data_IF_873194832144
#
_entry.id   IF_873194832144
#
_cell.length_a   1.000
_cell.length_b   1.000
_cell.length_c   1.000
_cell.angle_alpha   90.00
_cell.angle_beta   90.00
_cell.angle_gamma   90.00
#
_symmetry.space_group_name_H-M   'P 1'
#
loop_
_entity.id
_entity.type
_entity.pdbx_description
1 polymer ?
#
# COMPACT_ATOMS: atom_id res chain seq x y z
N UNK A 1 66.49 -18.37 20.46
CA UNK A 1 65.95 -17.03 20.62
C UNK A 1 65.30 -16.53 19.63
N UNK A 2 65.18 -15.80 18.76
CA UNK A 2 65.04 -15.82 17.86
C UNK A 2 63.54 -15.89 17.31
N UNK A 3 63.24 -17.46 17.26
CA UNK A 3 62.40 -18.31 16.39
C UNK A 3 60.74 -17.97 17.45
N UNK A 4 60.97 -18.07 19.02
CA UNK A 4 60.40 -17.49 19.65
C UNK A 4 59.58 -16.15 19.92
N UNK A 5 60.11 -15.26 19.41
CA UNK A 5 59.82 -14.08 19.49
C UNK A 5 59.03 -13.62 18.34
N UNK A 6 59.29 -13.97 17.26
CA UNK A 6 58.61 -14.16 15.84
C UNK A 6 56.82 -14.08 16.48
N UNK A 7 56.85 -15.94 16.88
CA UNK A 7 55.71 -16.12 17.25
C UNK A 7 54.64 -16.01 17.92
N UNK A 8 55.02 -14.82 19.11
CA UNK A 8 54.61 -14.19 20.08
C UNK A 8 54.55 -12.84 19.68
N UNK A 9 54.79 -12.40 18.81
CA UNK A 9 54.31 -11.08 18.06
C UNK A 9 53.09 -11.23 16.98
N UNK A 10 53.50 -12.45 15.77
CA UNK A 10 52.22 -12.99 15.09
C UNK A 10 51.01 -12.94 15.78
N UNK A 11 51.05 -13.83 17.14
CA UNK A 11 50.00 -13.77 17.76
C UNK A 11 49.22 -12.38 18.27
N UNK A 12 50.11 -11.66 18.72
CA UNK A 12 49.64 -10.43 19.31
C UNK A 12 48.33 -9.50 18.19
N UNK A 13 49.29 -9.63 17.14
CA UNK A 13 48.62 -9.09 15.62
C UNK A 13 47.50 -9.88 15.28
N UNK A 14 47.34 -10.85 15.42
CA UNK A 14 46.03 -11.81 14.99
C UNK A 14 44.91 -11.17 15.89
N UNK A 15 45.71 -11.02 17.48
CA UNK A 15 44.39 -10.68 18.27
C UNK A 15 44.23 -9.36 18.04
N UNK A 16 45.11 -8.41 18.28
CA UNK A 16 44.32 -7.35 17.87
C UNK A 16 43.60 -6.86 16.36
N UNK A 17 44.01 -7.71 15.25
CA UNK A 17 43.29 -7.35 14.21
C UNK A 17 41.80 -8.44 14.32
N UNK A 18 41.55 -9.53 15.01
CA UNK A 18 40.68 -9.65 15.41
C UNK A 18 39.64 -8.49 16.36
N UNK A 19 40.10 -8.07 17.60
CA UNK A 19 39.65 -7.55 18.12
C UNK A 19 38.95 -5.76 17.39
N UNK A 20 40.14 -5.52 16.27
CA UNK A 20 39.67 -4.18 15.82
C UNK A 20 38.32 -4.74 14.41
N UNK A 21 38.41 -5.71 13.76
CA UNK A 21 37.06 -6.65 13.20
C UNK A 21 36.21 -6.53 14.25
N UNK A 22 35.71 -6.75 15.13
CA UNK A 22 34.63 -7.10 16.19
C UNK A 22 34.62 -5.68 16.79
N UNK A 23 35.12 -4.97 17.06
CA UNK A 23 34.65 -3.52 17.25
C UNK A 23 33.85 -2.57 15.95
N UNK A 24 34.94 -2.76 14.90
CA UNK A 24 33.93 -2.03 13.74
C UNK A 24 33.01 -3.22 13.28
N UNK A 25 32.88 -4.20 13.42
CA UNK A 25 31.32 -4.78 13.25
C UNK A 25 30.19 -4.47 14.43
N UNK A 26 30.48 -4.19 15.54
CA UNK A 26 29.94 -3.64 16.90
C UNK A 26 29.64 -2.13 16.36
N UNK A 27 30.28 -1.10 15.84
CA UNK A 27 30.21 -0.30 15.57
C UNK A 27 29.24 -0.06 14.42
N UNK A 28 29.20 -0.62 13.79
CA UNK A 28 28.44 -0.73 12.35
C UNK A 28 27.14 -1.33 12.60
N UNK A 29 27.03 -2.28 13.54
CA UNK A 29 25.68 -2.91 14.27
C UNK A 29 24.79 -1.71 14.93
N UNK A 30 25.58 -0.51 16.00
CA UNK A 30 24.54 0.07 16.54
C UNK A 30 24.82 1.60 15.74
N UNK A 31 25.19 1.94 14.79
CA UNK A 31 24.77 2.44 13.80
C UNK A 31 24.16 2.26 12.98
N UNK A 32 23.69 1.23 12.48
CA UNK A 32 22.41 0.61 12.17
C UNK A 32 21.19 0.76 12.69
N UNK A 33 21.32 0.15 14.08
CA UNK A 33 20.15 0.70 15.17
C UNK A 33 19.94 1.92 15.38
N UNK A 34 21.05 3.09 15.45
CA UNK A 34 21.15 4.21 15.60
C UNK A 34 19.93 4.87 14.59
N UNK A 35 20.55 4.48 12.95
CA UNK A 35 19.84 5.13 12.00
C UNK A 35 17.99 4.63 12.10
N UNK A 36 17.86 3.65 12.91
CA UNK A 36 16.45 2.89 12.96
C UNK A 36 15.49 4.06 14.33
N UNK A 37 16.40 4.51 15.10
CA UNK A 37 15.87 5.46 16.27
C UNK A 37 15.42 6.46 16.03
N UNK A 38 13.73 6.12 16.36
CA UNK A 38 12.96 7.25 16.46
C UNK A 38 11.83 7.24 15.39
N UNK A 39 12.20 6.10 14.25
CA UNK A 39 11.38 5.93 13.06
C UNK A 39 10.43 4.95 12.99
N UNK A 40 8.99 5.00 12.69
CA UNK A 40 7.89 3.96 13.08
C UNK A 40 6.97 4.06 11.02
N UNK A 41 7.40 2.47 11.01
CA UNK A 41 6.81 2.22 9.68
C UNK A 41 5.19 1.71 9.65
N UNK A 42 4.64 2.41 8.95
CA UNK A 42 2.77 1.93 8.67
C UNK A 42 3.37 0.55 8.13
N UNK A 43 2.98 -0.81 7.66
CA UNK A 43 3.31 -1.59 6.91
C UNK A 43 1.61 -2.46 7.01
N UNK A 44 1.15 -2.04 4.96
CA UNK A 44 -0.29 -2.51 4.70
C UNK A 44 0.43 -4.46 4.28
N UNK A 45 -0.63 -5.29 5.10
CA UNK A 45 -0.22 -6.44 4.73
C UNK A 45 -1.90 -6.97 4.04
N UNK A 46 -1.88 -7.50 2.33
CA UNK A 46 -3.26 -8.00 2.07
C UNK A 46 -2.82 -9.52 1.43
N UNK A 47 -3.85 -10.06 1.94
CA UNK A 47 -4.06 -11.20 0.99
C UNK A 47 -4.96 -11.21 -0.02
N UNK A 48 -4.91 -11.02 -1.38
CA UNK A 48 -5.21 -11.51 -2.16
C UNK A 48 -6.13 -12.89 -2.62
N UNK A 49 -7.43 -12.67 -2.34
CA UNK A 49 -8.26 -14.29 -3.19
C UNK A 49 -8.26 -14.74 -4.27
N UNK A 50 -7.24 -15.40 -4.68
CA UNK A 50 -6.45 -16.22 -5.85
C UNK A 50 -8.07 -17.35 -6.17
N UNK A 51 -8.85 -17.46 -5.37
CA UNK A 51 -10.02 -18.51 -6.27
C UNK A 51 -10.84 -17.24 -6.63
N UNK A 52 -11.40 -16.51 -5.87
CA UNK A 52 -12.21 -15.24 -6.34
C UNK A 52 -12.12 -14.44 -7.86
N UNK A 53 -10.38 -14.01 -8.05
CA UNK A 53 -9.45 -13.55 -8.86
C UNK A 53 -9.78 -14.73 -10.33
N UNK A 54 -9.84 -15.95 -10.08
CA UNK A 54 -9.80 -16.97 -11.04
C UNK A 54 -11.65 -16.87 -11.25
N UNK A 55 -12.10 -17.05 -10.48
CA UNK A 55 -13.63 -17.29 -10.90
C UNK A 55 -14.30 -15.77 -11.73
N UNK A 56 -13.80 -14.74 -11.43
CA UNK A 56 -14.05 -13.20 -12.03
C UNK A 56 -14.12 -13.34 -13.60
N UNK A 57 -14.59 -12.67 -14.48
CA UNK A 57 -15.07 -13.18 -15.96
C UNK A 57 -13.52 -12.71 -16.99
N UNK A 58 -12.66 -12.06 -16.28
CA UNK A 58 -10.92 -12.02 -16.40
C UNK A 58 -10.36 -12.52 -16.04
N UNK A 59 -10.26 -13.27 -15.25
CA UNK A 59 -8.89 -13.51 -14.06
C UNK A 59 -7.72 -12.85 -13.73
N UNK A 60 -8.40 -11.52 -13.95
CA UNK A 60 -7.32 -11.08 -13.61
C UNK A 60 -7.42 -9.87 -11.79
N UNK A 61 -5.89 -9.41 -11.47
CA UNK A 61 -5.48 -8.98 -10.34
C UNK A 61 -6.50 -8.14 -10.44
N UNK A 62 -6.86 -7.63 -8.60
CA UNK A 62 -7.97 -6.68 -8.50
C UNK A 62 -6.77 -5.61 -8.55
N UNK A 63 -7.50 -4.31 -8.80
CA UNK A 63 -6.79 -3.30 -8.62
C UNK A 63 -7.59 -2.13 -7.58
N UNK A 64 -6.48 -1.83 -7.05
CA UNK A 64 -6.54 -1.11 -5.39
C UNK A 64 -5.88 -0.08 -5.63
N UNK A 65 -6.29 1.06 -4.33
CA UNK A 65 -4.87 1.98 -4.12
C UNK A 65 -4.74 1.65 -2.27
N UNK A 66 -3.77 2.41 -2.28
CA UNK A 66 -3.64 2.33 -0.65
C UNK A 66 -3.24 3.62 -0.08
N UNK A 67 -3.87 4.72 0.76
CA UNK A 67 -3.49 6.12 1.16
C UNK A 67 -3.37 6.51 2.80
N UNK A 68 -3.14 7.24 3.35
CA UNK A 68 -3.22 7.88 4.69
C UNK A 68 -3.79 8.81 4.30
N UNK A 69 -4.47 9.50 5.57
CA UNK A 69 -4.75 10.75 5.47
C UNK A 69 -4.91 11.27 7.15
N UNK A 70 -4.17 12.51 7.16
CA UNK A 70 -4.19 12.83 8.43
C UNK A 70 -5.62 13.81 9.13
N UNK A 71 -6.38 13.39 10.11
CA UNK A 71 -7.31 13.83 10.43
C UNK A 71 -7.51 15.12 10.61
N UNK A 72 -6.26 15.39 11.63
CA UNK A 72 -6.27 17.11 11.36
C UNK A 72 -6.36 17.90 10.06
N UNK A 73 -5.65 17.65 9.23
CA UNK A 73 -6.24 18.70 8.45
C UNK A 73 -6.34 17.96 6.98
N UNK A 74 -6.89 16.94 7.10
CA UNK A 74 -7.39 15.91 5.88
C UNK A 74 -6.33 15.46 4.63
N UNK A 75 -5.15 16.45 5.16
CA UNK A 75 -3.96 15.99 4.41
C UNK A 75 -3.44 14.20 3.67
N UNK A 76 -4.27 14.13 2.42
CA UNK A 76 -3.64 12.64 1.80
C UNK A 76 -2.38 12.58 1.30
N UNK A 77 -1.88 11.40 1.40
CA UNK A 77 -0.90 10.63 1.09
C UNK A 77 -0.98 9.26 -0.31
N UNK A 78 -1.14 9.29 -1.27
CA UNK A 78 -1.06 7.86 -1.79
C UNK A 78 0.03 7.20 -1.18
N UNK A 79 0.00 5.85 -0.66
CA UNK A 79 1.09 5.05 -0.56
C UNK A 79 1.31 4.10 -1.54
N UNK A 80 0.42 3.51 -2.13
CA UNK A 80 0.14 2.49 -3.29
C UNK A 80 -0.54 2.55 -4.01
N UNK A 81 -0.22 2.54 -5.20
CA UNK A 81 -1.85 2.47 -6.27
C UNK A 81 -1.05 1.13 -7.02
N UNK A 82 -2.09 0.60 -7.82
CA UNK A 82 -1.84 -0.92 -9.17
C UNK A 82 -1.47 0.32 -10.25
N UNK A 83 -0.51 -0.32 -10.83
CA UNK A 83 0.24 0.13 -12.25
C UNK A 83 -0.59 0.46 -13.25
N UNK A 84 -1.82 -0.40 -13.47
CA UNK A 84 -2.97 -0.14 -14.01
C UNK A 84 -3.44 0.97 -14.01
N UNK A 85 -4.43 1.69 -12.88
CA UNK A 85 -4.74 2.70 -12.40
C UNK A 85 -3.69 3.56 -12.35
N UNK A 86 -2.51 3.69 -11.79
CA UNK A 86 -1.42 4.61 -11.73
C UNK A 86 -1.34 5.34 -13.12
N UNK A 87 -0.84 4.46 -14.33
CA UNK A 87 -0.76 5.22 -15.59
C UNK A 87 -1.59 5.22 -16.50
N UNK A 88 -2.92 4.83 -15.94
CA UNK A 88 -4.45 4.80 -16.53
C UNK A 88 -3.84 3.83 -17.82
N UNK A 89 -3.89 2.36 -17.76
CA UNK A 89 -3.07 1.48 -18.83
C UNK A 89 -4.39 0.64 -18.84
N UNK A 90 -5.18 0.77 -20.01
CA UNK A 90 -6.56 0.38 -19.88
C UNK A 90 -6.53 -0.42 -20.89
N UNK A 91 -6.94 -1.63 -20.79
CA UNK A 91 -6.71 -2.76 -22.33
C UNK A 91 -8.33 -2.17 -23.63
N UNK A 92 -7.70 -1.49 -23.86
CA UNK A 92 -9.06 -0.50 -25.35
C UNK A 92 -9.89 0.11 -24.57
N UNK A 93 -9.37 0.88 -23.72
CA UNK A 93 -9.78 2.15 -23.48
C UNK A 93 -9.25 3.45 -23.02
N UNK A 94 -9.44 3.79 -23.40
CA UNK A 94 -8.97 6.08 -22.58
C UNK A 94 -9.07 5.86 -21.21
N UNK A 95 -9.92 5.46 -20.05
CA UNK A 95 -10.06 4.99 -18.83
C UNK A 95 -11.01 4.45 -18.37
N UNK A 96 -11.38 4.23 -17.09
CA UNK A 96 -12.02 3.33 -16.20
C UNK A 96 -12.21 4.29 -14.89
N UNK A 97 -13.00 5.18 -15.05
CA UNK A 97 -12.97 6.13 -13.98
C UNK A 97 -13.62 5.59 -12.74
N UNK A 98 -14.54 4.88 -13.34
CA UNK A 98 -15.28 3.45 -11.85
C UNK A 98 -14.34 2.77 -11.20
N UNK A 99 -13.16 2.36 -11.59
CA UNK A 99 -12.54 1.76 -11.17
C UNK A 99 -11.44 1.89 -10.09
N UNK A 100 -11.46 2.70 -9.66
CA UNK A 100 -10.91 3.40 -8.14
C UNK A 100 -11.91 4.89 -7.89
N UNK A 101 -12.65 4.83 -8.06
CA UNK A 101 -13.26 6.30 -8.27
C UNK A 101 -12.87 7.31 -7.07
N UNK A 102 -13.04 6.92 -5.59
CA UNK A 102 -12.66 7.56 -4.94
C UNK A 102 -10.67 8.09 -4.99
N UNK A 103 -9.93 7.09 -5.48
CA UNK A 103 -8.45 7.20 -5.64
C UNK A 103 -8.81 8.38 -6.20
N UNK A 104 -8.97 8.39 -7.30
CA UNK A 104 -8.94 8.94 -8.36
C UNK A 104 -8.95 10.96 -8.24
N UNK A 105 -10.32 10.83 -6.90
CA UNK A 105 -10.60 12.37 -6.87
C UNK A 105 -9.38 12.57 -5.47
N UNK A 106 -8.82 11.76 -4.46
CA UNK A 106 -7.82 11.46 -4.08
C UNK A 106 -6.50 12.37 -4.84
N UNK A 107 -6.36 11.50 -5.96
CA UNK A 107 -4.97 11.74 -6.80
C UNK A 107 -5.18 12.89 -6.97
N UNK A 108 -6.01 13.57 -7.98
CA UNK A 108 -6.60 14.56 -8.23
C UNK A 108 -5.97 15.14 -7.74
N UNK A 109 -6.73 15.79 -6.15
CA UNK A 109 -6.51 16.29 -5.28
C UNK A 109 -4.93 16.91 -4.68
N UNK A 110 -4.51 15.32 -4.26
CA UNK A 110 -3.08 15.60 -4.41
C UNK A 110 -2.10 15.98 -5.12
N UNK A 111 -2.54 15.85 -6.81
CA UNK A 111 -1.67 16.64 -7.91
C UNK A 111 -2.28 18.12 -7.63
N UNK A 112 -2.82 18.53 -7.71
CA UNK A 112 -3.50 20.25 -7.26
C UNK A 112 -2.55 20.43 -6.29
N UNK A 113 -2.59 19.81 -5.12
CA UNK A 113 -1.63 20.30 -3.91
C UNK A 113 0.14 20.46 -4.67
N UNK A 114 0.41 19.55 -4.92
CA UNK A 114 1.50 19.36 -5.53
C UNK A 114 1.70 20.52 -6.61
N UNK A 115 1.28 20.64 -7.16
CA UNK A 115 1.56 21.77 -8.53
C UNK A 115 1.62 22.67 -7.68
N UNK A 116 0.54 23.64 -6.24
CA UNK A 116 0.65 24.85 -5.99
C UNK A 116 2.04 24.98 -4.61
N UNK A 117 2.77 23.94 -4.33
CA UNK A 117 3.46 23.72 -3.48
C UNK A 117 4.93 23.46 -4.28
N UNK A 118 4.92 23.46 -5.83
CA UNK A 118 6.52 23.73 -6.21
C UNK A 118 7.35 24.73 -6.12
N UNK A 119 6.46 25.85 -5.43
CA UNK A 119 7.70 27.06 -4.99
C UNK A 119 8.22 26.50 -3.61
N UNK A 120 7.75 25.54 -2.67
CA UNK A 120 8.55 24.82 -1.95
C UNK A 120 8.59 23.00 -1.62
N UNK A 121 9.88 22.48 -1.90
CA UNK A 121 9.67 21.00 -1.72
C UNK A 121 9.68 20.59 -0.49
N UNK A 122 8.84 18.95 -0.90
CA UNK A 122 9.29 18.12 -0.38
C UNK A 122 8.63 16.85 -1.00
N UNK A 123 10.04 15.73 -1.34
CA UNK A 123 9.57 14.79 -2.50
C UNK A 123 8.47 13.65 -2.16
N UNK A 124 7.40 13.98 -1.80
CA UNK A 124 6.13 12.99 -1.79
C UNK A 124 5.82 12.08 -3.14
N UNK A 125 6.92 11.54 -3.40
CA UNK A 125 7.01 10.37 -3.63
C UNK A 125 5.71 9.16 -4.03
N UNK A 126 4.77 9.17 -4.76
CA UNK A 126 4.14 8.57 -5.37
C UNK A 126 4.14 7.05 -5.81
N UNK A 127 4.70 6.08 -4.76
CA UNK A 127 5.17 4.99 -5.46
C UNK A 127 4.14 4.22 -6.34
N UNK A 128 4.21 4.31 -7.22
CA UNK A 128 3.17 3.25 -8.45
C UNK A 128 4.15 1.68 -8.42
N UNK A 129 3.40 1.22 -7.98
CA UNK A 129 4.04 -0.22 -7.56
C UNK A 129 3.25 -1.21 -8.96
N UNK A 130 4.04 -1.94 -9.42
CA UNK A 130 3.55 -3.68 -10.24
C UNK A 130 2.70 -3.94 -9.50
N UNK A 131 1.46 -3.91 -10.20
CA UNK A 131 -0.10 -4.92 -9.97
C UNK A 131 0.56 -6.02 -9.43
N UNK A 132 -0.19 -5.99 -8.10
CA UNK A 132 0.43 -7.85 -7.29
C UNK A 132 -0.26 -8.77 -8.19
N UNK A 133 0.49 -9.74 -8.15
CA UNK A 133 -0.28 -11.58 -8.34
C UNK A 133 -0.92 -11.54 -7.38
N UNK A 134 -1.95 -12.59 -7.35
CA UNK A 134 -2.61 -12.95 -6.22
C UNK A 134 -1.96 -13.72 -5.20
N UNK A 135 -2.40 -13.71 -3.61
CA UNK A 135 -1.44 -14.08 -2.92
C UNK A 135 -1.27 -12.83 -1.93
N UNK A 136 -0.18 -12.80 -1.11
CA UNK A 136 0.12 -12.08 -0.34
C UNK A 136 1.14 -10.68 -0.86
N UNK A 137 0.65 -9.49 -0.57
CA UNK A 137 0.98 -8.09 -0.95
C UNK A 137 1.23 -7.57 0.80
N UNK A 138 2.58 -6.91 -0.02
CA UNK A 138 3.29 -5.91 0.98
C UNK A 138 3.60 -4.97 1.03
N UNK A 139 3.26 -3.40 1.15
CA UNK A 139 3.73 -2.22 1.09
C UNK A 139 4.15 -1.36 2.66
N UNK A 140 5.28 -0.66 3.10
CA UNK A 140 5.45 0.18 3.99
C UNK A 140 5.32 1.51 3.84
N UNK A 141 4.87 2.32 4.85
CA UNK A 141 5.37 3.65 4.44
C UNK A 141 5.81 4.07 6.02
N UNK A 142 6.94 5.35 5.97
CA UNK A 142 7.26 5.67 7.26
C UNK A 142 6.57 7.03 7.74
N UNK A 143 6.23 7.08 9.37
CA UNK A 143 5.73 8.06 9.63
C UNK A 143 5.91 8.76 10.51
N UNK A 144 5.75 9.58 11.62
CA UNK A 144 6.10 10.45 12.89
C UNK A 144 5.76 9.27 14.07
N UNK A 145 6.92 8.90 14.35
CA UNK A 145 6.38 8.02 15.94
C UNK A 145 5.27 8.74 16.55
N UNK A 146 3.82 7.99 17.24
CA UNK A 146 3.17 8.03 17.67
C UNK A 146 1.77 9.28 17.11
N UNK A 147 1.62 9.92 15.71
CA UNK A 147 1.25 10.06 14.44
C UNK A 147 -0.06 9.50 14.54
N UNK A 148 -1.65 10.34 14.35
CA UNK A 148 -2.65 9.01 13.88
C UNK A 148 -2.71 9.26 12.47
N UNK A 149 -3.66 8.29 12.06
CA UNK A 149 -3.88 8.32 10.72
C UNK A 149 -5.25 7.34 10.16
N UNK A 150 -6.12 7.97 9.29
CA UNK A 150 -6.99 7.71 8.62
C UNK A 150 -6.31 6.78 7.70
N UNK A 151 -6.72 5.08 7.58
CA UNK A 151 -5.85 4.61 6.33
C UNK A 151 -6.75 4.16 5.46
N UNK A 152 -6.68 4.17 4.70
CA UNK A 152 -7.40 3.96 3.41
C UNK A 152 -7.26 2.70 2.56
N UNK A 153 -8.19 2.41 1.68
CA UNK A 153 -7.73 1.07 0.85
C UNK A 153 -9.01 0.55 -0.22
N UNK A 154 -8.83 1.53 -1.55
CA UNK A 154 -9.98 0.81 -2.33
C UNK A 154 -9.54 -0.33 -2.76
N UNK A 155 -10.64 -0.86 -3.53
CA UNK A 155 -10.42 -2.30 -4.48
C UNK A 155 -11.53 -2.15 -5.01
N UNK A 156 -11.01 -2.46 -6.69
CA UNK A 156 -12.01 -3.18 -7.47
C UNK A 156 -11.45 -4.25 -8.10
N UNK A 157 -12.56 -5.56 -8.73
CA UNK A 157 -12.03 -6.49 -9.32
C UNK A 157 -12.63 -6.62 -10.40
N UNK A 158 -12.35 -6.10 -11.69
CA UNK A 158 -12.73 -6.49 -13.03
C UNK A 158 -13.55 -7.79 -13.18
N UNK A 159 -14.94 -7.58 -13.86
CA UNK A 159 -15.48 -8.35 -13.84
C UNK A 159 -15.88 -9.17 -12.92
N UNK A 160 -16.31 -9.15 -12.00
CA UNK A 160 -17.15 -9.42 -11.22
C UNK A 160 -18.77 -9.32 -10.76
N UNK A 161 -18.57 -9.66 -11.98
CA UNK A 161 -20.06 -9.74 -12.21
C UNK A 161 -21.13 -10.33 -11.27
N UNK A 162 -22.42 -10.06 -10.68
CA UNK A 162 -23.54 -10.85 -10.05
C UNK A 162 -25.14 -10.76 -10.67
N UNK A 163 -26.13 -11.12 -10.08
CA UNK A 163 -27.48 -10.81 -10.22
C UNK A 163 -27.68 -9.25 -9.93
N UNK A 164 -27.20 -8.30 -9.70
CA UNK A 164 -27.23 -6.98 -9.65
C UNK A 164 -26.52 -6.28 -10.43
N UNK A 165 -24.93 -6.63 -10.66
CA UNK A 165 -24.33 -6.03 -10.83
C UNK A 165 -23.90 -6.97 -12.45
N UNK A 166 -24.61 -6.75 -13.23
CA UNK A 166 -24.78 -8.04 -14.45
C UNK A 166 -23.60 -6.96 -15.54
N UNK A 167 -23.26 -7.71 -16.61
CA UNK A 167 -22.23 -7.71 -17.71
C UNK A 167 -23.69 -7.09 -18.54
N UNK A 168 -24.69 -7.50 -18.82
CA UNK A 168 -25.87 -7.15 -19.74
C UNK A 168 -26.83 -7.33 -18.95
N UNK A 169 -27.85 -6.11 -18.78
CA UNK A 169 -29.02 -5.86 -18.55
C UNK A 169 -29.93 -6.23 -19.63
N UNK A 170 -30.71 -7.52 -19.82
CA UNK A 170 -31.66 -8.17 -20.82
C UNK A 170 -32.83 -6.72 -20.86
N UNK A 171 -33.20 -6.23 -19.75
CA UNK A 171 -33.99 -5.36 -19.33
C UNK A 171 -34.46 -3.90 -20.12
N UNK A 172 -32.54 -3.39 -19.42
CA UNK A 172 -32.88 -2.04 -20.09
C UNK A 172 -31.78 -2.45 -21.73
N UNK A 173 -31.30 -3.57 -21.70
CA UNK A 173 -31.03 -3.71 -23.18
C UNK A 173 -29.54 -2.65 -23.23
N UNK A 174 -28.81 -2.65 -22.31
CA UNK A 174 -27.73 -1.93 -21.50
C UNK A 174 -26.22 -3.11 -21.29
N UNK A 175 -25.07 -2.31 -21.38
CA UNK A 175 -23.92 -3.63 -20.91
C UNK A 175 -23.19 -2.24 -19.83
N UNK A 176 -22.76 -3.43 -18.87
CA UNK A 176 -21.24 -2.78 -17.82
C UNK A 176 -20.70 -1.75 -19.42
N UNK A 177 -20.54 -1.03 -19.34
CA UNK A 177 -19.20 -0.26 -20.44
C UNK A 177 -18.20 -0.07 -19.59
N UNK A 178 -17.65 0.11 -18.58
CA UNK A 178 -16.73 -0.52 -18.21
C UNK A 178 -16.02 -1.73 -17.73
N UNK A 179 -16.78 -2.75 -17.63
CA UNK A 179 -17.10 -4.49 -17.31
C UNK A 179 -16.42 -4.13 -16.11
N UNK A 180 -16.62 -3.69 -15.39
CA UNK A 180 -15.88 -3.69 -13.42
C UNK A 180 -17.24 -4.91 -12.85
N UNK A 181 -18.43 -4.84 -13.19
CA UNK A 181 -19.07 -5.49 -12.49
C UNK A 181 -19.14 -4.77 -11.28
N UNK A 182 -19.82 -5.35 -10.11
CA UNK A 182 -19.59 -4.67 -8.15
C UNK A 182 -18.73 -3.66 -8.65
N UNK A 183 -19.33 -2.67 -7.81
CA UNK A 183 -18.53 -1.33 -7.45
C UNK A 183 -17.34 -1.54 -6.59
N UNK A 184 -16.24 -0.58 -6.42
CA UNK A 184 -15.49 -0.33 -5.76
C UNK A 184 -15.83 -0.72 -4.53
N UNK A 185 -14.37 -1.11 -3.28
CA UNK A 185 -15.26 -1.25 -2.29
C UNK A 185 -13.74 -0.06 -1.42
N UNK A 186 -14.49 0.24 -0.47
CA UNK A 186 -13.88 1.44 0.48
C UNK A 186 -13.34 0.62 1.77
N UNK A 187 -12.51 0.36 2.20
CA UNK A 187 -11.85 0.33 3.47
C UNK A 187 -11.19 1.10 4.25
N UNK A 188 -12.05 1.39 5.68
CA UNK A 188 -11.42 2.40 6.72
C UNK A 188 -10.57 2.13 7.73
N UNK A 189 -9.46 1.76 8.41
CA UNK A 189 -9.08 1.81 9.94
C UNK A 189 -8.63 3.31 10.28
N UNK A 190 -8.50 3.15 11.81
CA UNK A 190 -7.68 4.55 12.42
C UNK A 190 -6.58 4.00 13.09
N UNK A 191 -5.33 4.49 13.15
CA UNK A 191 -4.05 3.78 13.71
C UNK A 191 -3.17 4.81 14.35
N UNK A 192 -3.17 4.39 15.48
CA UNK A 192 -1.65 5.45 16.26
C UNK A 192 -0.31 5.00 15.51
N UNK A 193 0.28 5.85 15.00
CA UNK A 193 1.74 5.34 14.55
C UNK A 193 2.64 4.65 15.23
N UNK A 194 2.17 4.15 17.00
CA UNK A 194 3.06 3.49 17.98
C UNK A 194 3.01 1.56 17.91
N UNK A 195 4.57 1.23 18.15
CA UNK A 195 4.83 -0.06 17.87
C UNK A 195 4.14 -0.96 18.21
N UNK A 196 3.85 -2.14 17.75
CA UNK A 196 3.01 -2.95 18.04
C UNK A 196 1.37 -3.03 17.83
N UNK A 197 1.21 -1.87 17.62
CA UNK A 197 -0.56 -1.43 16.96
C UNK A 197 -0.14 -2.22 15.70
N UNK A 198 -2.02 -3.18 15.90
CA UNK A 198 -2.40 -3.83 14.09
C UNK A 198 -3.72 -3.71 14.58
N UNK A 199 -4.28 -2.91 13.62
CA UNK A 199 -5.62 -3.05 13.40
C UNK A 199 -5.76 -3.85 11.85
N UNK A 200 -7.26 -4.42 12.06
CA UNK A 200 -8.03 -5.00 10.74
C UNK A 200 -8.63 -3.20 10.43
N UNK A 201 -9.20 -3.07 9.29
CA UNK A 201 -10.05 -2.00 8.75
C UNK A 201 -11.29 -2.77 8.39
N UNK A 202 -12.37 -1.95 8.62
CA UNK A 202 -13.79 -2.11 8.15
C UNK A 202 -14.18 -1.61 7.21
N UNK A 203 -15.05 -2.34 6.46
CA UNK A 203 -15.76 -1.64 4.90
C UNK A 203 -16.55 -0.53 5.27
N UNK A 204 -15.81 0.50 4.86
CA UNK A 204 -16.74 1.76 4.99
C UNK A 204 -18.12 2.36 4.05
N UNK A 205 -17.73 1.41 2.64
CA UNK A 205 -18.80 1.32 1.83
C UNK A 205 -18.45 1.19 0.73
N UNK A 206 -19.38 1.04 -0.53
CA UNK A 206 -19.02 1.19 -1.71
C UNK A 206 -18.96 2.24 -2.95
N UNK A 207 -17.79 2.97 -3.44
CA UNK A 207 -17.84 3.76 -4.14
C UNK A 207 -18.51 3.99 -5.51
N UNK A 208 -19.54 4.66 -5.48
CA UNK A 208 -20.29 5.15 -6.76
C UNK A 208 -20.19 6.42 -7.32
N UNK A 209 -19.83 6.04 -8.68
CA UNK A 209 -19.06 7.77 -9.46
C UNK A 209 -20.39 7.70 -10.07
N UNK A 210 -21.32 9.47 -9.65
CA UNK A 210 -22.30 9.70 -10.26
C UNK A 210 -21.64 11.13 -11.32
N UNK A 211 -22.18 10.74 -12.50
CA UNK A 211 -21.50 11.93 -13.47
C UNK A 211 -21.69 13.21 -13.01
N UNK A 212 -22.64 13.36 -12.29
CA UNK A 212 -23.24 14.66 -11.68
C UNK A 212 -22.84 15.38 -10.22
N UNK A 213 -22.94 14.08 -9.90
CA UNK A 213 -22.40 14.19 -8.17
C UNK A 213 -21.11 13.93 -7.84
N UNK A 214 -20.32 13.34 -8.93
CA UNK A 214 -18.97 12.96 -8.60
C UNK A 214 -19.46 11.70 -7.57
N UNK A 215 -18.00 11.63 -6.95
CA UNK A 215 -18.26 9.85 -6.25
C UNK A 215 -18.57 10.05 -4.71
N UNK A 216 -19.71 8.67 -4.24
CA UNK A 216 -20.34 9.07 -2.99
C UNK A 216 -19.83 7.87 -2.78
N UNK A 217 -19.70 7.40 -1.11
CA UNK A 217 -19.66 6.29 -0.29
C UNK A 217 -21.51 6.10 0.15
N UNK A 218 -21.91 4.62 -0.52
CA UNK A 218 -22.44 3.93 -0.17
C UNK A 218 -23.06 2.73 0.74
N UNK A 219 -23.90 2.54 1.41
CA UNK A 219 -23.79 1.22 2.04
C UNK A 219 -23.80 -0.09 0.95
N UNK A 220 -23.11 -1.39 1.41
CA UNK A 220 -22.93 -2.07 0.89
C UNK A 220 -24.20 -2.91 0.23
N UNK A 221 -25.01 -2.36 -0.46
CA UNK A 221 -25.91 -2.89 -1.42
C UNK A 221 -25.78 -3.84 -2.80
N UNK A 222 -26.56 -5.06 -2.51
CA UNK A 222 -26.05 -5.93 -3.72
C UNK A 222 -24.33 -6.66 -4.07
N UNK A 223 -24.13 -5.68 -3.27
CA UNK A 223 -22.53 -6.73 -3.22
C UNK A 223 -22.21 -8.43 -2.60
N UNK A 224 -22.05 -9.30 -3.00
CA UNK A 224 -22.09 -10.48 -2.70
C UNK A 224 -20.18 -10.78 -2.37
N UNK A 225 -19.48 -11.48 -3.43
CA UNK A 225 -17.97 -11.64 -3.28
C UNK A 225 -17.13 -10.67 -3.18
N UNK A 226 -17.66 -9.46 -3.72
CA UNK A 226 -16.34 -8.80 -3.69
C UNK A 226 -15.73 -7.80 -2.18
N UNK A 227 -16.84 -8.27 -1.13
CA UNK A 227 -16.11 -8.15 0.08
C UNK A 227 -14.64 -8.97 0.45
N UNK A 228 -15.02 -10.00 -0.35
CA UNK A 228 -13.73 -11.48 -0.29
C UNK A 228 -12.76 -11.24 -1.04
N UNK A 229 -12.21 -10.23 -1.82
CA UNK A 229 -11.39 -10.07 -3.12
C UNK A 229 -9.91 -9.98 -2.20
N UNK A 230 -10.01 -9.14 -1.20
CA UNK A 230 -8.96 -8.87 0.27
C UNK A 230 -9.34 -10.09 1.26
N UNK A 231 -9.13 -11.58 1.38
CA UNK A 231 -9.27 -12.26 2.48
C UNK A 231 -8.71 -11.97 3.94
N UNK A 232 -7.58 -11.33 3.90
CA UNK A 232 -6.78 -10.77 4.52
C UNK A 232 -6.70 -9.46 4.39
N UNK A 233 -6.91 -8.38 5.46
CA UNK A 233 -6.56 -7.07 5.35
C UNK A 233 -5.51 -6.91 6.76
N UNK A 234 -4.35 -6.42 7.22
CA UNK A 234 -3.73 -6.34 8.49
C UNK A 234 -3.20 -4.98 8.07
N UNK A 235 -3.20 -3.84 8.89
CA UNK A 235 -1.99 -2.65 8.96
C UNK A 235 -1.94 -2.37 10.59
N UNK A 236 -0.47 -2.80 10.05
CA UNK A 236 0.55 -2.76 11.43
C UNK A 236 1.41 -2.06 11.59
N UNK A 237 1.84 -1.50 12.71
CA UNK A 237 3.11 -0.83 13.19
C UNK A 237 4.16 -1.41 13.62
N UNK A 238 5.02 -0.91 12.82
CA UNK A 238 6.24 -1.96 12.92
C UNK A 238 7.91 -0.73 12.74
N UNK A 239 8.80 -1.18 13.98
CA UNK A 239 10.02 -0.47 13.62
C UNK A 239 10.70 -1.04 12.35
N UNK A 240 11.05 0.07 11.51
CA UNK A 240 12.01 -0.24 10.20
C UNK A 240 12.89 -1.30 10.63
N UNK A 241 12.92 -2.26 9.47
CA UNK A 241 14.58 -3.31 9.84
C UNK A 241 15.50 -2.67 9.91
N UNK A 242 16.58 -2.75 10.76
CA UNK A 242 18.17 -2.28 10.61
C UNK A 242 18.83 -2.57 9.31
N UNK A 243 18.71 -2.02 8.38
CA UNK A 243 19.70 -2.71 6.85
C UNK A 243 21.22 -2.05 7.15
N UNK A 244 22.03 -2.84 7.01
CA UNK A 244 23.50 -2.63 7.02
C UNK A 244 24.20 -1.81 5.99
N UNK A 245 23.20 -2.13 4.60
CA UNK A 245 23.81 -1.88 3.66
C UNK A 245 22.12 -1.32 2.63
N UNK A 246 22.88 -0.20 1.81
CA UNK A 246 21.78 0.38 1.18
C UNK A 246 21.76 -0.21 -0.15
#
# INVERSE_FOLDING_TARGET
MFFIMKFAVTKNIIVTAIFSTFFIAGCLVLFALAKTWNKTEIEFRIHINKQLVRESTFGESPTFAIWLEEPETGSTQTIFVTNRAGLGDWEGKTSVPVALPKWFEVNKSEQQSRNMLKNKISERLTITGATPKPGYFSTRVRVTPGSMWNCWIEVNLAGDFNEKFKEYDEEAKTSDEYKTGQPALLYKAIIKAEEGNRVVPDIAGMCILDPEKGVTIQPLTGITNATRIFDEIIIAVARPKPRIVE
#
